data_IF_630015167880
#
_entry.id   IF_630015167880
#
_cell.length_a   1.000
_cell.length_b   1.000
_cell.length_c   1.000
_cell.angle_alpha   90.00
_cell.angle_beta   90.00
_cell.angle_gamma   90.00
#
_symmetry.space_group_name_H-M   'P 1'
#
loop_
_entity.id
_entity.type
_entity.pdbx_description
1 polymer ?
#
# COMPACT_ATOMS: atom_id res chain seq x y z
N UNK A 1 -20.44 -7.76 -17.01
CA UNK A 1 -20.33 -8.24 -15.39
C UNK A 1 -19.91 -6.47 -14.81
N UNK A 2 -21.39 -6.74 -14.22
CA UNK A 2 -21.11 -5.35 -13.23
C UNK A 2 -20.48 -5.33 -11.85
N UNK A 3 -19.70 -4.71 -11.52
CA UNK A 3 -19.10 -4.15 -10.22
C UNK A 3 -20.07 -3.77 -8.90
N UNK A 4 -20.17 -4.34 -8.54
CA UNK A 4 -20.86 -4.63 -7.14
C UNK A 4 -20.03 -3.87 -5.88
N UNK A 5 -21.17 -2.73 -5.61
CA UNK A 5 -20.28 -2.22 -4.52
C UNK A 5 -19.80 -2.80 -3.25
N UNK A 6 -20.07 -4.19 -3.22
CA UNK A 6 -19.70 -5.33 -2.10
C UNK A 6 -18.06 -6.23 -2.63
N UNK A 7 -18.26 -6.51 -3.84
CA UNK A 7 -16.74 -6.46 -4.35
C UNK A 7 -15.87 -5.26 -4.21
N UNK A 8 -16.23 -4.56 -3.93
CA UNK A 8 -15.28 -3.18 -4.12
C UNK A 8 -15.26 -2.64 -2.63
N UNK A 9 -16.06 -3.33 -1.62
CA UNK A 9 -15.48 -3.05 -0.25
C UNK A 9 -15.05 -4.22 0.36
N UNK A 10 -15.25 -5.32 -0.38
CA UNK A 10 -14.49 -6.57 0.01
C UNK A 10 -12.45 -5.94 -0.32
N UNK A 11 -12.47 -6.01 -1.74
CA UNK A 11 -11.23 -5.38 -2.05
C UNK A 11 -10.50 -4.62 -1.73
N UNK A 12 -11.16 -3.17 -1.15
CA UNK A 12 -10.67 -1.95 -0.19
C UNK A 12 -10.32 -3.00 1.27
N UNK A 13 -10.98 -3.79 1.67
CA UNK A 13 -10.99 -3.99 3.28
C UNK A 13 -9.72 -4.90 3.14
N UNK A 14 -9.09 -5.81 2.01
CA UNK A 14 -8.23 -6.49 2.21
C UNK A 14 -7.06 -5.96 1.64
N UNK A 15 -6.86 -4.51 1.06
CA UNK A 15 -6.12 -3.43 0.68
C UNK A 15 -5.60 -2.27 0.93
N UNK A 16 -6.96 -1.80 1.54
CA UNK A 16 -6.34 -0.51 2.25
C UNK A 16 -6.70 0.74 0.62
N UNK A 17 -6.75 0.65 0.19
CA UNK A 17 -6.92 1.53 -1.48
C UNK A 17 -8.11 1.90 -1.41
N UNK A 18 -8.04 3.07 -1.29
CA UNK A 18 -9.25 4.09 -2.73
C UNK A 18 -10.25 3.30 -2.54
N UNK A 19 -11.39 3.69 -3.00
CA UNK A 19 -12.57 3.18 -3.42
C UNK A 19 -12.64 3.04 -5.20
N UNK A 20 -12.36 4.47 -5.57
CA UNK A 20 -12.48 4.38 -7.03
C UNK A 20 -11.09 3.46 -7.42
N UNK A 21 -9.58 3.52 -7.03
CA UNK A 21 -9.03 2.59 -7.90
C UNK A 21 -9.62 1.08 -7.54
N UNK A 22 -9.78 0.46 -6.51
CA UNK A 22 -10.34 -0.86 -6.35
C UNK A 22 -11.71 -1.23 -7.43
N UNK A 23 -12.42 -0.27 -7.71
CA UNK A 23 -12.92 -0.20 -8.92
C UNK A 23 -12.68 -0.33 -10.24
N UNK A 24 -11.80 0.90 -10.46
CA UNK A 24 -10.91 0.04 -11.84
C UNK A 24 -10.48 -1.17 -11.85
N UNK A 25 -9.81 -1.63 -10.89
CA UNK A 25 -8.85 -2.40 -11.09
C UNK A 25 -9.71 -3.85 -10.80
N UNK A 26 -10.87 -3.66 -10.38
CA UNK A 26 -12.19 -4.89 -10.34
C UNK A 26 -12.60 -4.75 -12.04
N UNK A 27 -12.93 -3.48 -12.66
CA UNK A 27 -13.41 -3.59 -14.06
C UNK A 27 -12.47 -4.49 -15.05
N UNK A 28 -10.82 -4.10 -14.64
CA UNK A 28 -9.57 -4.65 -15.24
C UNK A 28 -9.77 -6.16 -15.18
N UNK A 29 -10.29 -6.63 -13.87
CA UNK A 29 -10.04 -7.84 -13.63
C UNK A 29 -11.13 -8.72 -14.02
N UNK A 30 -11.86 -7.98 -14.84
CA UNK A 30 -13.67 -8.54 -15.08
C UNK A 30 -13.69 -9.05 -13.81
N UNK A 31 -13.93 -8.31 -12.60
CA UNK A 31 -14.05 -8.99 -11.12
C UNK A 31 -14.06 -10.00 -10.08
N UNK A 32 -12.41 -10.31 -11.19
CA UNK A 32 -11.64 -11.44 -10.38
C UNK A 32 -10.75 -10.59 -9.23
N UNK A 33 -10.59 -11.08 -7.90
CA UNK A 33 -10.39 -10.02 -6.28
C UNK A 33 -9.23 -10.34 -6.43
N UNK A 34 -8.45 -11.76 -6.89
CA UNK A 34 -6.91 -11.87 -6.67
C UNK A 34 -6.26 -11.61 -8.33
N UNK A 35 -6.74 -11.09 -9.35
CA UNK A 35 -6.38 -10.88 -10.13
C UNK A 35 -6.51 -9.08 -10.18
N UNK A 36 -7.18 -8.78 -9.26
CA UNK A 36 -7.18 -7.07 -9.34
C UNK A 36 -6.30 -6.65 -8.14
N UNK A 37 -5.98 -7.73 -7.22
CA UNK A 37 -5.31 -7.15 -6.37
C UNK A 37 -3.66 -7.43 -6.70
N UNK A 38 -3.37 -8.02 -7.45
CA UNK A 38 -2.46 -8.01 -8.39
C UNK A 38 -1.89 -6.83 -9.48
N UNK A 39 -3.05 -6.55 -10.10
CA UNK A 39 -3.16 -4.88 -10.27
C UNK A 39 -2.79 -4.04 -9.63
N UNK A 40 -3.70 -4.10 -8.37
CA UNK A 40 -3.11 -2.82 -7.56
C UNK A 40 -1.90 -2.72 -6.88
N UNK A 41 -1.37 -3.82 -6.56
CA UNK A 41 0.28 -4.26 -6.52
C UNK A 41 1.07 -3.53 -7.45
N UNK A 42 0.84 -3.60 -9.04
CA UNK A 42 2.01 -3.36 -10.07
C UNK A 42 1.65 -2.00 -10.04
N UNK A 43 0.52 -1.26 -9.33
CA UNK A 43 -0.38 0.30 -9.97
C UNK A 43 0.88 0.87 -8.91
N UNK A 44 0.94 0.35 -7.37
CA UNK A 44 1.93 0.54 -6.25
C UNK A 44 2.79 1.22 -6.52
N UNK A 45 3.99 -0.09 -7.01
CA UNK A 45 4.75 -0.01 -7.58
C UNK A 45 5.33 1.39 -8.48
N UNK A 46 4.50 1.79 -9.38
CA UNK A 46 4.76 2.85 -10.22
C UNK A 46 4.23 3.78 -9.71
N UNK A 47 3.35 3.91 -9.09
CA UNK A 47 3.31 5.38 -8.14
C UNK A 47 4.67 5.84 -6.93
N UNK A 48 4.67 4.57 -6.31
CA UNK A 48 5.48 4.59 -5.17
C UNK A 48 7.52 5.28 -6.20
N UNK A 49 7.54 4.70 -7.00
CA UNK A 49 8.83 5.44 -8.40
C UNK A 49 8.34 6.74 -8.03
N UNK A 50 7.43 7.22 -8.64
CA UNK A 50 6.33 8.61 -9.34
C UNK A 50 6.81 9.76 -7.83
N UNK A 51 6.45 9.30 -6.64
CA UNK A 51 7.43 9.58 -5.50
C UNK A 51 8.53 9.84 -5.25
N UNK A 52 9.76 9.03 -5.65
CA UNK A 52 10.69 9.38 -4.83
C UNK A 52 11.49 10.40 -5.33
N UNK A 53 10.86 11.17 -6.07
CA UNK A 53 11.86 12.63 -6.18
C UNK A 53 11.14 13.47 -5.52
N UNK A 54 10.16 13.24 -4.32
CA UNK A 54 9.82 14.40 -3.56
C UNK A 54 10.35 14.30 -2.04
N UNK A 55 10.73 15.43 -1.61
CA UNK A 55 11.40 15.90 -0.35
C UNK A 55 10.82 15.22 1.30
N UNK A 56 11.50 14.25 1.38
CA UNK A 56 10.80 14.15 2.97
C UNK A 56 11.68 14.28 4.38
N UNK A 57 11.51 15.28 4.37
CA UNK A 57 11.59 16.19 5.63
C UNK A 57 11.42 15.84 7.20
N UNK A 58 10.28 15.33 7.33
CA UNK A 58 9.31 15.09 8.47
C UNK A 58 9.75 13.14 8.65
N UNK A 59 9.31 12.75 9.43
CA UNK A 59 9.40 11.07 10.16
C UNK A 59 9.73 10.85 11.23
N UNK A 60 10.37 9.68 11.83
CA UNK A 60 10.36 9.07 12.85
C UNK A 60 11.43 8.11 13.64
N UNK A 61 11.97 8.25 14.28
CA UNK A 61 13.17 7.35 14.76
C UNK A 61 12.62 6.12 15.50
N UNK A 62 12.47 5.19 14.99
CA UNK A 62 12.67 4.16 16.02
C UNK A 62 13.46 3.23 16.48
N UNK A 63 13.39 2.61 17.85
CA UNK A 63 14.49 1.80 18.03
C UNK A 63 13.74 0.61 18.31
N UNK A 64 15.32 -0.50 18.54
CA UNK A 64 14.64 -1.92 18.77
C UNK A 64 15.84 -2.67 19.81
N UNK A 65 15.97 -3.29 20.78
CA UNK A 65 16.70 -3.94 21.70
C UNK A 65 16.85 -5.04 21.67
N UNK A 66 17.32 -5.81 20.78
CA UNK A 66 17.03 -7.63 20.78
C UNK A 66 17.04 -8.27 22.44
N UNK A 67 16.62 -9.37 22.84
CA UNK A 67 16.33 -10.02 23.98
C UNK A 67 17.99 -9.96 24.76
N UNK A 68 18.21 -10.37 25.68
CA UNK A 68 19.63 -9.47 26.52
C UNK A 68 20.57 -8.33 25.81
N UNK A 69 20.07 -7.37 25.73
CA UNK A 69 20.38 -6.26 25.15
C UNK A 69 21.44 -6.09 24.50
N UNK A 70 22.14 -6.89 23.73
CA UNK A 70 23.54 -7.16 23.11
C UNK A 70 23.84 -6.26 21.74
N UNK A 71 22.40 -6.62 21.14
CA UNK A 71 22.18 -6.17 19.66
C UNK A 71 20.73 -4.79 19.98
N UNK A 72 21.50 -3.63 18.71
CA UNK A 72 20.72 -2.61 19.35
C UNK A 72 20.40 -2.19 17.80
N UNK A 73 19.17 -1.18 17.65
CA UNK A 73 18.75 -0.98 15.56
C UNK A 73 18.48 0.16 16.27
N UNK A 74 18.58 1.08 15.07
CA UNK A 74 17.99 2.53 14.95
C UNK A 74 17.76 2.77 13.94
N UNK A 75 16.72 2.84 13.63
CA UNK A 75 16.10 3.13 12.13
C UNK A 75 15.31 4.60 12.43
N UNK A 76 15.59 5.62 11.17
CA UNK A 76 14.68 6.66 10.36
C UNK A 76 13.93 6.36 9.50
N UNK A 77 12.69 6.87 9.44
CA UNK A 77 11.44 6.31 8.86
C UNK A 77 10.93 7.98 8.25
N UNK A 78 11.62 7.96 7.34
CA UNK A 78 11.04 9.70 6.68
C UNK A 78 9.65 9.49 5.76
N UNK A 79 8.91 10.38 6.12
CA UNK A 79 7.98 11.35 5.13
C UNK A 79 7.69 12.52 5.05
N UNK A 80 6.30 12.83 3.79
CA UNK A 80 6.22 14.38 3.48
C UNK A 80 5.59 15.25 4.57
N UNK A 81 4.89 14.68 5.78
CA UNK A 81 3.96 15.01 6.53
C UNK A 81 3.55 14.13 7.57
#
# INVERSE_FOLDING_TARGET
MDITAEMVKELRQRTGIGVMECKKALKESKGDIEKAIVILRKKGYARAKDKMSRDTAEGIVGSYIHLNGKIGVLIEVNCES
#
